data_IF_050422373325
#
_entry.id   IF_050422373325
#
_cell.length_a   1.000
_cell.length_b   1.000
_cell.length_c   1.000
_cell.angle_alpha   90.00
_cell.angle_beta   90.00
_cell.angle_gamma   90.00
#
_symmetry.space_group_name_H-M   'P 1'
#
loop_
_entity.id
_entity.type
_entity.pdbx_description
1 polymer ?
#
# COMPACT_ATOMS: atom_id res chain seq x y z
N UNK A 1 -44.36 3.08 13.28
CA UNK A 1 -43.34 2.82 12.67
C UNK A 1 -42.95 3.69 11.53
N UNK A 2 -42.00 4.78 11.85
CA UNK A 2 -41.83 5.69 10.83
C UNK A 2 -40.66 5.07 9.40
N UNK A 3 -40.89 4.95 8.66
CA UNK A 3 -39.52 4.87 7.18
C UNK A 3 -39.03 5.96 7.57
N UNK A 4 -37.88 6.44 8.11
CA UNK A 4 -37.46 7.94 7.36
C UNK A 4 -36.49 7.09 6.00
N UNK A 5 -37.17 7.49 4.39
CA UNK A 5 -35.90 7.16 3.46
C UNK A 5 -34.82 7.75 3.73
N UNK A 6 -33.77 6.77 3.96
CA UNK A 6 -32.42 7.32 3.64
C UNK A 6 -31.89 6.95 2.59
N UNK A 7 -31.74 8.39 2.29
CA UNK A 7 -31.05 9.22 0.75
C UNK A 7 -29.38 8.57 1.02
N UNK A 8 -28.56 7.54 0.52
CA UNK A 8 -27.02 8.07 1.24
C UNK A 8 -26.78 9.17 0.21
N UNK A 9 -25.70 9.81 0.62
CA UNK A 9 -25.16 10.85 -0.08
C UNK A 9 -24.26 10.24 -1.16
N UNK A 10 -24.35 11.26 -2.21
CA UNK A 10 -23.65 10.52 -3.86
C UNK A 10 -22.20 10.88 -3.39
N UNK A 11 -21.44 10.18 -2.97
CA UNK A 11 -20.17 10.26 -3.05
C UNK A 11 -19.12 10.87 -4.28
N UNK A 12 -19.26 12.15 -4.14
CA UNK A 12 -18.57 12.73 -5.15
C UNK A 12 -16.79 11.81 -4.72
N UNK A 13 -16.09 11.48 -5.77
CA UNK A 13 -15.09 10.49 -5.84
C UNK A 13 -14.28 11.98 -4.90
N UNK A 14 -14.11 11.26 -3.68
CA UNK A 14 -12.78 12.14 -2.79
C UNK A 14 -11.60 11.72 -3.69
N UNK A 15 -11.08 12.66 -4.30
CA UNK A 15 -9.73 12.00 -5.29
C UNK A 15 -8.82 12.26 -3.47
N UNK A 16 -8.13 11.14 -3.40
CA UNK A 16 -6.75 11.29 -2.30
C UNK A 16 -5.51 12.60 -3.02
N UNK A 17 -5.82 13.67 -2.51
CA UNK A 17 -4.99 14.83 -2.87
C UNK A 17 -3.58 14.38 -1.98
N UNK A 18 -2.71 14.12 -2.60
CA UNK A 18 -1.33 13.95 -2.29
C UNK A 18 -0.83 15.58 -1.35
N UNK A 19 -0.98 15.29 -0.47
CA UNK A 19 -0.27 16.33 0.93
C UNK A 19 1.37 16.23 0.58
N UNK A 20 2.06 16.56 0.05
CA UNK A 20 3.92 16.35 -0.26
C UNK A 20 4.21 17.43 0.99
N UNK A 21 5.15 16.32 2.01
CA UNK A 21 5.97 17.25 2.59
C UNK A 21 7.30 17.40 2.05
N UNK A 22 7.76 18.51 1.19
CA UNK A 22 9.30 18.26 1.20
C UNK A 22 10.19 18.30 1.98
N UNK A 23 11.31 17.26 1.79
CA UNK A 23 12.46 17.92 3.43
C UNK A 23 13.69 17.33 2.23
N UNK A 24 14.23 17.66 1.73
CA UNK A 24 16.16 18.36 1.74
C UNK A 24 16.62 17.14 1.62
N UNK A 25 17.58 17.00 0.17
CA UNK A 25 18.75 15.67 -0.07
C UNK A 25 19.71 16.94 0.72
N UNK A 26 20.34 16.35 1.34
CA UNK A 26 21.70 16.46 2.17
C UNK A 26 22.79 15.89 1.75
N UNK A 27 23.82 16.24 0.77
CA UNK A 27 25.25 15.52 0.58
C UNK A 27 25.59 15.67 1.42
N UNK A 28 26.56 14.40 1.96
CA UNK A 28 27.79 14.51 2.40
C UNK A 28 28.45 12.60 1.73
N UNK A 29 29.45 13.16 0.79
CA UNK A 29 30.35 11.48 1.10
C UNK A 29 31.39 12.20 0.09
N UNK A 30 32.56 13.00 0.50
CA UNK A 30 33.91 12.90 0.11
C UNK A 30 35.41 11.79 0.19
N UNK A 31 36.04 10.91 -0.53
CA UNK A 31 36.79 10.55 -1.00
C UNK A 31 37.36 9.03 0.51
N UNK A 32 37.16 8.06 0.06
CA UNK A 32 38.95 7.69 -0.21
C UNK A 32 39.05 6.46 -1.28
N UNK A 33 40.08 6.55 -2.31
CA UNK A 33 40.55 5.44 -3.19
C UNK A 33 40.92 4.38 -2.35
N UNK A 34 41.27 3.36 -2.82
CA UNK A 34 41.35 2.57 -3.93
C UNK A 34 40.96 1.10 -4.22
N UNK A 35 39.86 0.89 -5.00
CA UNK A 35 39.34 -0.47 -5.53
C UNK A 35 37.91 -0.30 -6.19
N UNK A 36 37.86 0.96 -7.10
CA UNK A 36 36.84 1.64 -7.33
C UNK A 36 36.56 0.86 -8.60
N UNK A 37 37.53 0.48 -9.87
CA UNK A 37 36.80 0.00 -11.42
C UNK A 37 36.41 -1.42 -11.18
N UNK A 38 36.08 -2.39 -10.32
CA UNK A 38 35.13 -3.58 -10.31
C UNK A 38 33.69 -3.21 -9.69
N UNK A 39 33.72 -2.11 -8.57
CA UNK A 39 32.20 -1.81 -8.01
C UNK A 39 31.79 -0.71 -8.83
N UNK A 40 32.65 -0.10 -9.69
CA UNK A 40 32.05 1.03 -10.71
C UNK A 40 30.97 0.79 -11.58
N UNK A 41 31.59 -0.84 -12.14
CA UNK A 41 30.94 -1.20 -12.89
C UNK A 41 30.14 -2.10 -12.77
N UNK A 42 29.88 -2.80 -11.54
CA UNK A 42 28.98 -3.52 -11.30
C UNK A 42 27.63 -2.92 -10.66
N UNK A 43 27.94 -1.70 -10.22
CA UNK A 43 26.75 -0.61 -9.84
C UNK A 43 26.39 0.04 -10.87
N UNK A 44 26.55 0.37 -11.89
CA UNK A 44 26.28 1.07 -13.44
C UNK A 44 25.35 0.08 -13.71
N UNK A 45 25.85 -1.14 -13.61
CA UNK A 45 25.10 -2.12 -14.54
C UNK A 45 24.08 -2.60 -13.97
N UNK A 46 23.80 -2.55 -12.82
CA UNK A 46 22.78 -2.59 -11.62
C UNK A 46 21.75 -1.63 -11.75
N UNK A 47 22.26 -0.26 -11.41
CA UNK A 47 21.23 0.48 -11.31
C UNK A 47 20.29 0.90 -12.68
N UNK A 48 20.79 0.46 -13.70
CA UNK A 48 20.11 0.49 -15.19
C UNK A 48 18.85 -0.79 -15.52
N UNK A 49 19.79 -1.82 -14.98
CA UNK A 49 19.20 -3.10 -14.66
C UNK A 49 18.03 -2.88 -14.23
N UNK A 50 17.81 -2.44 -12.69
CA UNK A 50 16.72 -2.49 -11.83
C UNK A 50 15.73 -0.92 -12.12
N UNK A 51 15.97 0.47 -12.91
CA UNK A 51 15.28 0.86 -13.90
C UNK A 51 14.66 0.52 -14.52
N UNK A 52 15.15 -0.90 -15.50
CA UNK A 52 13.98 -1.62 -16.84
C UNK A 52 13.39 -2.09 -15.44
N UNK A 53 13.40 -3.08 -14.86
CA UNK A 53 12.29 -3.75 -13.79
C UNK A 53 11.37 -2.99 -13.33
N UNK A 54 11.94 -1.80 -13.14
CA UNK A 54 10.72 -0.81 -12.61
C UNK A 54 9.96 -0.28 -13.47
N UNK A 55 10.35 0.60 -14.58
CA UNK A 55 10.04 0.52 -15.43
C UNK A 55 8.66 -0.26 -16.13
N UNK A 56 8.65 -1.63 -16.27
CA UNK A 56 8.05 -2.67 -17.02
C UNK A 56 7.19 -2.76 -15.73
N UNK A 57 7.43 -2.75 -13.83
CA UNK A 57 6.65 -3.07 -13.19
C UNK A 57 5.67 -1.93 -13.50
N UNK A 58 5.51 -0.77 -13.34
CA UNK A 58 5.04 0.71 -13.68
C UNK A 58 4.24 1.01 -14.69
N UNK A 59 4.66 0.12 -15.95
CA UNK A 59 4.10 0.11 -16.88
C UNK A 59 2.55 -1.26 -16.53
N UNK A 60 2.75 -2.18 -16.27
CA UNK A 60 2.06 -3.04 -15.61
C UNK A 60 0.45 -2.53 -14.76
N UNK A 61 1.39 -1.68 -13.58
CA UNK A 61 0.14 -0.99 -12.83
C UNK A 61 -0.81 -0.35 -13.86
N UNK A 62 -0.84 0.38 -15.13
CA UNK A 62 -1.79 0.90 -15.94
C UNK A 62 -2.70 -0.28 -16.32
N UNK A 63 -2.81 -1.29 -16.54
CA UNK A 63 -3.22 -2.42 -17.08
C UNK A 63 -4.45 -2.99 -16.22
N UNK A 64 -5.00 -3.18 -16.07
CA UNK A 64 -5.80 -4.06 -14.83
C UNK A 64 -6.02 -5.45 -15.43
N UNK A 65 -6.47 -5.60 -16.28
CA UNK A 65 -6.54 -7.41 -17.07
C UNK A 65 -4.35 -7.84 -16.68
N UNK A 66 -3.75 -7.23 -16.03
CA UNK A 66 -2.25 -7.71 -16.19
C UNK A 66 -2.11 -7.79 -14.17
N UNK A 67 -2.91 -7.76 -13.88
CA UNK A 67 -2.61 -7.71 -12.23
C UNK A 67 -1.69 -8.63 -11.90
N UNK A 68 -2.46 -9.87 -11.94
CA UNK A 68 -1.63 -10.87 -11.87
C UNK A 68 -0.37 -11.43 -12.25
N UNK A 69 0.02 -10.73 -13.26
CA UNK A 69 1.26 -10.21 -14.28
C UNK A 69 1.94 -10.24 -13.08
N UNK A 70 1.89 -8.61 -12.74
CA UNK A 70 1.89 -7.58 -12.16
C UNK A 70 2.60 -8.35 -10.69
N UNK A 71 1.27 -8.85 -9.68
CA UNK A 71 2.04 -9.45 -8.41
C UNK A 71 2.76 -10.45 -7.86
N UNK A 72 2.50 -11.34 -9.53
CA UNK A 72 3.92 -12.43 -9.42
C UNK A 72 5.48 -11.47 -9.70
N UNK A 73 5.53 -10.50 -10.17
CA UNK A 73 6.59 -10.50 -10.90
C UNK A 73 6.91 -9.71 -9.78
N UNK A 74 5.92 -8.77 -8.80
CA UNK A 74 6.47 -7.72 -7.61
C UNK A 74 7.13 -8.95 -6.63
N UNK A 75 6.63 -10.40 -6.63
CA UNK A 75 7.00 -11.15 -5.20
C UNK A 75 7.98 -11.70 -6.18
N UNK A 76 8.65 -11.56 -7.16
CA UNK A 76 10.10 -12.47 -8.04
C UNK A 76 10.87 -11.15 -7.94
N UNK A 77 10.93 -9.52 -7.33
CA UNK A 77 11.95 -8.92 -7.59
C UNK A 77 12.53 -9.07 -6.23
N UNK A 78 13.96 -8.67 -6.22
CA UNK A 78 15.24 -8.95 -5.49
C UNK A 78 15.09 -8.16 -4.02
N UNK A 79 15.82 -7.86 -2.95
CA UNK A 79 15.72 -6.52 -1.73
C UNK A 79 16.34 -5.98 -2.22
N UNK A 80 17.54 -5.75 -3.33
CA UNK A 80 18.32 -4.33 -4.30
C UNK A 80 17.38 -3.61 -4.76
N UNK A 81 16.19 -4.17 -5.35
CA UNK A 81 15.27 -3.90 -6.21
C UNK A 81 14.07 -2.67 -5.00
N UNK A 82 13.82 -3.55 -3.97
CA UNK A 82 13.01 -2.79 -3.04
C UNK A 82 13.59 -1.57 -2.03
N UNK A 83 15.16 -1.76 -1.86
CA UNK A 83 15.78 -0.95 -1.15
C UNK A 83 15.65 0.31 -2.31
N UNK A 84 15.53 0.15 -3.49
CA UNK A 84 15.35 1.43 -4.33
C UNK A 84 14.22 2.17 -4.66
N UNK A 85 12.85 1.22 -4.40
CA UNK A 85 12.05 1.95 -5.36
C UNK A 85 10.82 1.44 -3.64
N UNK A 86 10.89 0.81 -2.41
CA UNK A 86 9.72 0.35 -1.93
C UNK A 86 8.66 1.19 -1.48
N UNK A 87 8.89 2.59 -1.57
CA UNK A 87 7.91 3.74 -1.33
C UNK A 87 6.89 4.04 -2.38
N UNK A 88 7.82 3.85 -3.96
CA UNK A 88 6.77 4.20 -4.89
C UNK A 88 6.07 2.86 -5.04
N UNK A 89 6.28 1.86 -4.90
CA UNK A 89 5.90 0.49 -5.08
C UNK A 89 5.15 0.36 -3.99
N UNK A 90 5.27 0.40 -2.43
CA UNK A 90 3.85 0.70 -1.56
C UNK A 90 2.71 1.36 -2.34
N UNK A 91 2.79 2.44 -2.30
CA UNK A 91 1.44 3.09 -2.61
C UNK A 91 1.20 2.48 -3.52
N UNK A 92 1.50 2.47 -4.77
CA UNK A 92 1.06 1.79 -6.14
C UNK A 92 0.08 0.48 -5.81
N UNK A 93 0.57 -0.27 -4.91
CA UNK A 93 0.19 -1.77 -4.36
C UNK A 93 -0.84 -1.50 -3.56
N UNK A 94 -1.14 -0.37 -2.71
CA UNK A 94 -2.11 0.28 -1.71
C UNK A 94 -3.41 0.79 -2.76
N UNK A 95 -2.92 1.31 -3.45
CA UNK A 95 -4.00 1.76 -4.90
C UNK A 95 -4.32 1.04 -5.50
N UNK A 96 -3.61 -0.09 -6.33
CA UNK A 96 -4.39 -1.56 -6.37
C UNK A 96 -5.02 -2.04 -5.92
N UNK A 97 -5.08 -2.03 -4.38
CA UNK A 97 -5.72 -2.89 -3.08
C UNK A 97 -7.19 -2.03 -2.78
N UNK A 98 -7.16 -0.96 -2.99
CA UNK A 98 -8.09 -0.11 -2.79
C UNK A 98 -9.44 0.06 -4.01
N UNK A 99 -8.24 0.10 -5.51
CA UNK A 99 -8.92 -0.40 -6.31
C UNK A 99 -10.05 -1.83 -6.74
N UNK A 100 -9.32 -2.45 -6.38
CA UNK A 100 -9.70 -3.91 -6.53
C UNK A 100 -11.07 -4.11 -5.51
N UNK A 101 -11.28 -3.45 -4.11
CA UNK A 101 -12.29 -3.39 -3.01
C UNK A 101 -13.39 -2.82 -4.07
N UNK A 102 -12.90 -1.30 -4.42
CA UNK A 102 -13.52 -0.57 -4.80
C UNK A 102 -14.77 -1.39 -6.21
N UNK A 103 -14.14 -2.44 -6.78
CA UNK A 103 -14.92 -3.21 -8.00
C UNK A 103 -15.07 -4.27 -7.61
N UNK A 104 -14.61 -4.90 -6.95
CA UNK A 104 -15.39 -6.27 -6.42
C UNK A 104 -16.83 -5.81 -5.82
N UNK A 105 -16.95 -4.59 -5.56
CA UNK A 105 -19.08 -4.49 -5.10
C UNK A 105 -19.23 -3.84 -6.50
N UNK A 106 -18.47 -3.90 -7.85
CA UNK A 106 -19.17 -3.64 -8.96
C UNK A 106 -19.47 -5.11 -9.53
N UNK A 107 -18.62 -5.43 -9.38
CA UNK A 107 -18.24 -6.82 -10.74
C UNK A 107 -18.00 -8.42 -9.67
N UNK A 108 -18.99 -9.11 -9.73
CA UNK A 108 -18.76 -10.30 -9.23
C UNK A 108 -17.51 -11.48 -9.24
N UNK A 109 -16.40 -10.84 -9.96
CA UNK A 109 -15.65 -11.43 -10.81
C UNK A 109 -14.12 -10.80 -9.81
N UNK A 110 -13.86 -10.70 -9.01
CA UNK A 110 -12.40 -9.93 -8.18
C UNK A 110 -11.07 -10.14 -8.92
N UNK A 111 -10.42 -9.59 -9.43
CA UNK A 111 -9.79 -9.97 -10.35
C UNK A 111 -7.85 -10.41 -9.76
N UNK A 112 -7.93 -10.41 -8.86
CA UNK A 112 -6.91 -10.86 -7.56
C UNK A 112 -7.06 -11.06 -6.68
N UNK A 113 -6.30 -11.85 -5.88
CA UNK A 113 -6.11 -12.73 -4.64
C UNK A 113 -5.79 -11.56 -3.55
N UNK A 114 -6.13 -11.01 -2.84
CA UNK A 114 -5.85 -10.35 -1.96
C UNK A 114 -4.96 -11.22 -0.96
N UNK A 115 -4.76 -12.25 -0.52
CA UNK A 115 -3.59 -12.94 0.05
C UNK A 115 -2.07 -12.53 -0.97
N UNK A 116 -2.31 -12.80 -1.94
CA UNK A 116 -0.94 -12.16 -2.68
C UNK A 116 -0.35 -10.72 -2.57
N UNK A 117 -1.76 -10.10 -2.74
CA UNK A 117 -1.55 -8.48 -2.22
C UNK A 117 -0.15 -8.40 -0.56
N UNK A 118 -1.02 -9.07 0.27
CA UNK A 118 -0.41 -8.92 1.54
C UNK A 118 0.85 -9.65 1.81
N UNK A 119 1.32 -10.82 0.64
CA UNK A 119 2.25 -11.45 0.29
C UNK A 119 3.35 -10.13 -0.30
N UNK A 120 2.71 -9.06 -0.59
CA UNK A 120 3.63 -8.36 -1.83
C UNK A 120 3.61 -7.12 -0.84
N UNK A 121 3.10 -7.09 0.21
CA UNK A 121 2.99 -5.63 1.25
C UNK A 121 3.96 -6.10 2.08
N UNK A 122 4.22 -7.81 2.68
CA UNK A 122 5.29 -8.16 3.52
C UNK A 122 6.37 -8.18 3.21
N UNK A 123 7.05 -8.04 1.92
CA UNK A 123 8.25 -8.22 1.42
C UNK A 123 8.52 -6.86 1.41
N UNK A 124 7.88 -5.83 0.85
CA UNK A 124 8.12 -4.16 1.06
C UNK A 124 8.51 -3.96 2.10
N UNK A 125 7.33 -3.81 3.36
CA UNK A 125 7.89 -3.44 4.62
C UNK A 125 9.61 -3.05 5.28
N UNK A 126 10.09 -4.45 4.55
CA UNK A 126 11.61 -4.40 5.82
C UNK A 126 12.36 -3.11 4.68
N UNK A 127 12.23 -2.80 3.55
CA UNK A 127 12.80 -2.20 2.92
C UNK A 127 12.24 -0.12 3.31
N UNK A 128 11.16 0.43 4.41
CA UNK A 128 10.91 1.04 4.38
C UNK A 128 10.60 1.77 5.94
N UNK A 129 11.22 2.91 6.25
CA UNK A 129 10.85 3.81 7.28
C UNK A 129 9.37 3.26 8.25
N UNK A 130 9.58 2.87 9.04
CA UNK A 130 8.57 2.74 10.39
C UNK A 130 7.29 3.85 10.34
N UNK A 131 7.87 4.63 10.50
CA UNK A 131 6.78 6.39 10.86
C UNK A 131 6.52 6.82 9.44
N UNK A 132 6.93 5.88 7.56
CA UNK A 132 6.77 6.47 6.65
C UNK A 132 5.30 5.77 6.26
N UNK A 133 5.75 4.34 7.06
CA UNK A 133 4.84 2.66 6.89
C UNK A 133 3.47 3.27 7.32
N UNK A 134 3.77 3.30 8.91
CA UNK A 134 2.75 4.05 9.61
C UNK A 134 1.83 4.65 9.28
N UNK A 135 2.22 5.89 8.68
CA UNK A 135 1.59 6.77 8.45
C UNK A 135 1.32 6.74 6.75
N UNK A 136 1.20 5.93 5.89
CA UNK A 136 0.79 5.08 4.74
C UNK A 136 -0.25 5.00 4.82
N UNK A 137 -0.01 3.05 5.49
CA UNK A 137 -1.51 2.48 6.35
C UNK A 137 -2.02 3.06 7.14
N UNK A 138 -1.82 4.09 8.34
CA UNK A 138 -3.17 4.72 8.58
C UNK A 138 -3.91 5.58 7.49
N UNK A 139 -3.49 5.97 6.83
CA UNK A 139 -4.14 7.00 5.55
C UNK A 139 -4.85 5.99 4.77
N UNK A 140 -4.57 5.08 4.32
CA UNK A 140 -5.11 3.72 3.06
C UNK A 140 -6.32 2.87 4.58
N UNK A 141 -6.14 2.81 5.63
CA UNK A 141 -7.14 2.85 6.07
C UNK A 141 -8.72 3.05 6.87
N UNK A 142 -7.81 4.55 7.00
CA UNK A 142 -9.11 5.73 6.89
C UNK A 142 -9.75 5.47 5.76
N UNK A 143 -9.49 5.78 4.55
CA UNK A 143 -9.95 5.41 3.14
C UNK A 143 -10.68 4.19 2.94
N UNK A 144 -10.60 3.08 3.53
CA UNK A 144 -11.27 1.99 3.49
C UNK A 144 -12.45 1.97 4.15
N UNK A 145 -12.21 2.54 5.23
CA UNK A 145 -13.07 2.35 6.55
C UNK A 145 -14.67 3.06 5.54
N UNK A 146 -14.03 4.30 5.08
CA UNK A 146 -15.41 4.47 4.07
C UNK A 146 -16.19 3.30 3.46
N UNK A 147 -15.67 1.97 3.09
CA UNK A 147 -16.03 0.89 2.37
C UNK A 147 -16.86 -0.39 3.07
N UNK A 148 -18.16 -0.58 2.88
CA UNK A 148 -18.56 -1.45 3.23
C UNK A 148 -18.59 -3.28 2.68
N UNK A 149 -17.43 -3.26 3.13
CA UNK A 149 -16.53 -4.64 2.04
C UNK A 149 -15.64 -5.27 3.36
N UNK A 150 -15.76 -6.75 3.52
CA UNK A 150 -15.31 -7.43 3.91
C UNK A 150 -13.75 -7.84 3.48
N UNK A 151 -13.22 -7.22 2.83
CA UNK A 151 -12.03 -6.82 2.41
C UNK A 151 -10.89 -5.89 3.10
N UNK A 152 -12.07 -4.46 3.82
CA UNK A 152 -11.65 -3.63 4.82
C UNK A 152 -11.09 -4.13 6.14
N UNK A 153 -12.08 -5.72 6.47
CA UNK A 153 -11.97 -5.88 7.62
C UNK A 153 -10.26 -6.84 7.69
N UNK A 154 -9.82 -7.27 6.44
CA UNK A 154 -8.98 -7.86 6.09
C UNK A 154 -7.50 -7.52 6.23
N UNK A 155 -7.97 -5.85 6.06
CA UNK A 155 -6.62 -5.19 5.88
C UNK A 155 -6.50 -4.57 7.43
N UNK A 156 -7.44 -4.59 8.25
CA UNK A 156 -7.65 -4.11 9.56
C UNK A 156 -6.89 -4.58 10.35
N UNK A 157 -7.53 -5.97 10.27
CA UNK A 157 -6.61 -7.16 10.59
C UNK A 157 -4.65 -7.52 11.11
N UNK A 158 -4.47 -7.01 9.42
CA UNK A 158 -3.50 -7.65 8.52
C UNK A 158 -2.45 -6.18 9.63
N UNK A 159 -2.86 -4.94 9.23
CA UNK A 159 -2.47 -3.86 9.66
C UNK A 159 -2.31 -3.61 11.52
N UNK A 160 -3.59 -4.46 12.24
CA UNK A 160 -3.27 -4.71 13.61
C UNK A 160 -2.19 -5.72 14.02
N UNK A 161 -2.00 -6.43 13.56
CA UNK A 161 -1.38 -7.87 13.79
C UNK A 161 0.13 -7.09 13.66
N UNK A 162 0.87 -6.64 12.72
CA UNK A 162 2.00 -6.03 12.25
C UNK A 162 2.19 -4.45 12.71
N UNK A 163 1.19 -3.90 13.01
CA UNK A 163 1.45 -2.57 13.67
C UNK A 163 0.65 -2.17 14.88
N UNK A 164 0.84 -2.99 15.66
CA UNK A 164 -0.47 -3.06 16.62
C UNK A 164 -1.16 -1.63 17.28
N UNK A 165 -0.02 -0.76 17.34
CA UNK A 165 -0.12 0.84 17.60
C UNK A 165 -0.96 1.97 17.10
N UNK A 166 -1.47 1.60 15.59
CA UNK A 166 -1.83 2.02 14.78
C UNK A 166 -3.21 2.54 15.22
N UNK A 167 -4.12 1.50 15.54
CA UNK A 167 -5.54 1.55 15.95
C UNK A 167 -5.55 1.93 17.70
N UNK A 168 -4.15 2.19 17.99
CA UNK A 168 -4.40 3.00 19.61
C UNK A 168 -4.88 4.43 19.33
N UNK A 169 -5.05 4.87 18.28
CA UNK A 169 -5.31 6.11 18.58
C UNK A 169 -6.89 6.55 18.07
N UNK A 170 -7.25 7.52 18.81
CA UNK A 170 -8.70 7.53 19.55
C UNK A 170 -9.55 7.78 18.41
N UNK A 171 -9.07 8.83 17.88
CA UNK A 171 -9.75 9.04 16.16
C UNK A 171 -10.47 8.17 15.03
N UNK A 172 -8.70 7.10 15.39
CA UNK A 172 -8.59 5.94 14.37
C UNK A 172 -10.07 5.03 15.00
N UNK A 173 -9.68 4.52 16.32
CA UNK A 173 -10.86 3.72 17.15
C UNK A 173 -11.96 3.48 16.84
N UNK A 174 -12.09 5.32 17.28
CA UNK A 174 -13.86 5.40 16.77
C UNK A 174 -14.45 5.33 15.73
N UNK A 175 -13.75 6.10 14.52
CA UNK A 175 -13.94 5.61 13.22
C UNK A 175 -14.17 4.21 12.81
N UNK A 176 -13.65 3.14 13.55
CA UNK A 176 -13.01 1.94 13.37
C UNK A 176 -15.02 1.22 14.12
N UNK A 177 -15.37 1.78 15.33
CA UNK A 177 -16.38 1.36 16.00
C UNK A 177 -17.48 1.66 15.44
N UNK A 178 -17.83 3.12 14.36
CA UNK A 178 -18.50 3.50 13.81
C UNK A 178 -19.63 2.91 12.48
N UNK A 179 -17.63 2.37 11.47
CA UNK A 179 -18.07 1.80 10.39
C UNK A 179 -18.10 0.36 10.49
N UNK A 180 -17.39 -0.27 11.04
CA UNK A 180 -17.91 -1.84 11.55
C UNK A 180 -19.05 -2.28 11.67
N UNK A 181 -20.20 -2.74 11.10
CA UNK A 181 -21.50 -3.02 11.29
C UNK A 181 -21.44 -4.45 12.24
N UNK A 182 -20.17 -5.14 12.35
CA UNK A 182 -20.32 -6.73 13.14
C UNK A 182 -19.43 -6.11 14.55
N UNK A 183 -20.08 -5.90 15.31
CA UNK A 183 -19.09 -6.08 16.89
C UNK A 183 -18.33 -6.59 16.71
N UNK A 184 -18.41 -7.85 16.77
CA UNK A 184 -17.65 -9.16 17.28
C UNK A 184 -16.37 -9.08 16.60
N UNK A 185 -16.38 -8.38 15.22
CA UNK A 185 -15.16 -8.21 14.28
C UNK A 185 -14.97 -6.79 15.28
N UNK A 186 -15.19 -5.94 15.60
CA UNK A 186 -14.96 -4.62 16.49
C UNK A 186 -14.19 -5.08 17.74
N UNK A 187 -14.86 -5.88 18.39
CA UNK A 187 -13.43 -6.14 19.51
C UNK A 187 -12.28 -7.07 19.32
N UNK A 188 -12.02 -7.85 18.61
CA UNK A 188 -10.91 -8.38 17.95
C UNK A 188 -10.21 -7.07 17.00
N UNK A 189 -10.51 -6.28 16.86
CA UNK A 189 -9.36 -5.21 15.87
C UNK A 189 -9.33 -4.43 17.32
N UNK A 190 -9.95 -3.61 18.10
CA UNK A 190 -9.20 -2.71 19.02
C UNK A 190 -8.87 -4.02 20.42
#
# INVERSE_FOLDING_TARGET
MDNSNFIPPKIKSIKCTKNYINNNISNNCFKNNNNSNNCINNTISNSTKYKSTYDEIISLFNHSSMYKILIRKLLRCDDIFYKEYANIILDKVLDLYVFNITNIINIKNSIVNIKNIFRVLTKIEPYMDINILTNTYTNYMICMLQTDSEATHKFMFYIKRKYPNILENDIIKDMVKKNIKDKSIIGRII
#
